data_IF_259539900750
#
_entry.id   IF_259539900750
#
_cell.length_a   1.000
_cell.length_b   1.000
_cell.length_c   1.000
_cell.angle_alpha   90.00
_cell.angle_beta   90.00
_cell.angle_gamma   90.00
#
_symmetry.space_group_name_H-M   'P 1'
#
loop_
_entity.id
_entity.type
_entity.pdbx_description
1 polymer ?
#
# COMPACT_ATOMS: atom_id res chain seq x y z
N UNK A 1 -14.95 10.58 -1.05
CA UNK A 1 -14.68 10.28 0.31
C UNK A 1 -15.25 9.44 1.24
N UNK A 2 -15.88 8.34 0.47
CA UNK A 2 -17.38 7.63 0.32
C UNK A 2 -17.28 6.25 0.42
N UNK A 3 -16.39 5.37 0.09
CA UNK A 3 -16.05 3.72 -0.44
C UNK A 3 -15.26 3.16 0.70
N UNK A 4 -14.76 4.00 1.82
CA UNK A 4 -13.48 3.10 2.76
C UNK A 4 -14.11 1.64 3.49
N UNK A 5 -13.57 1.06 3.13
CA UNK A 5 -13.88 -0.50 4.12
C UNK A 5 -14.10 0.11 5.23
N UNK A 6 -14.97 0.01 6.66
CA UNK A 6 -15.13 0.49 8.08
C UNK A 6 -15.25 -1.04 8.66
N UNK A 7 -14.61 -2.14 7.97
CA UNK A 7 -15.26 -3.56 8.63
C UNK A 7 -13.88 -4.17 7.70
N UNK A 8 -13.43 -5.43 8.27
CA UNK A 8 -11.97 -5.91 8.09
C UNK A 8 -12.65 -7.66 8.10
N UNK A 9 -12.89 -8.34 7.52
CA UNK A 9 -12.96 -9.79 7.69
C UNK A 9 -11.64 -10.34 8.82
N UNK A 10 -12.17 -11.41 9.53
CA UNK A 10 -10.72 -11.86 10.00
C UNK A 10 -9.92 -12.59 8.91
N UNK A 11 -8.68 -11.85 9.25
CA UNK A 11 -7.83 -12.89 8.18
C UNK A 11 -6.52 -13.13 8.70
N UNK A 12 -5.90 -14.14 8.36
CA UNK A 12 -4.46 -14.43 8.61
C UNK A 12 -3.37 -14.92 7.53
N UNK A 13 -2.25 -14.49 7.48
CA UNK A 13 -1.29 -15.64 6.19
C UNK A 13 -0.35 -16.24 7.40
N UNK A 14 -0.51 -17.51 7.21
CA UNK A 14 0.08 -18.56 7.60
C UNK A 14 1.33 -18.40 8.19
N UNK A 15 1.80 -18.82 9.50
CA UNK A 15 2.96 -18.56 9.80
C UNK A 15 4.33 -19.54 9.22
N UNK A 16 3.71 -19.95 8.24
CA UNK A 16 4.67 -20.89 7.30
C UNK A 16 5.31 -20.12 6.18
N UNK A 17 4.70 -19.03 5.94
CA UNK A 17 4.99 -18.30 4.32
C UNK A 17 5.83 -17.26 5.05
N UNK A 18 5.79 -16.90 6.25
CA UNK A 18 6.86 -16.06 6.96
C UNK A 18 6.41 -14.65 6.95
N UNK A 19 7.11 -13.75 7.90
CA UNK A 19 6.93 -12.45 6.98
C UNK A 19 7.93 -12.32 6.31
N UNK A 20 8.39 -11.51 5.28
CA UNK A 20 6.66 -10.53 5.16
C UNK A 20 5.66 -10.74 4.50
N UNK A 21 4.17 -10.26 4.54
CA UNK A 21 3.18 -10.66 4.09
C UNK A 21 2.92 -10.12 3.01
N UNK A 22 1.58 -10.63 2.29
CA UNK A 22 1.69 -10.37 1.11
C UNK A 22 0.23 -9.53 0.86
N UNK A 23 0.47 -8.44 0.41
CA UNK A 23 -0.25 -7.26 0.06
C UNK A 23 -1.51 -7.70 -0.78
N UNK A 24 -1.67 -8.54 -1.87
CA UNK A 24 -2.46 -9.05 -2.77
C UNK A 24 -3.19 -10.04 -2.19
N UNK A 25 -3.19 -10.56 -0.95
CA UNK A 25 -3.92 -11.88 -0.12
C UNK A 25 -4.67 -11.15 0.70
N UNK A 26 -4.70 -9.77 1.18
CA UNK A 26 -5.52 -9.13 1.70
C UNK A 26 -6.91 -8.81 1.30
N UNK A 27 -7.92 -9.23 2.41
CA UNK A 27 -9.08 -8.26 1.99
C UNK A 27 -9.76 -7.74 3.29
N UNK A 28 -10.41 -6.49 2.26
CA UNK A 28 -10.14 -5.61 1.18
C UNK A 28 -8.57 -5.59 1.07
N UNK A 29 -8.52 -5.62 -0.37
CA UNK A 29 -6.74 -4.75 -0.81
C UNK A 29 -6.39 -3.37 -0.56
N UNK A 30 -5.42 -2.89 0.24
CA UNK A 30 -5.03 -1.55 0.32
C UNK A 30 -5.25 -0.67 -0.61
N UNK A 31 -6.04 0.46 -0.44
CA UNK A 31 -6.08 1.66 -1.29
C UNK A 31 -4.58 2.32 -0.91
N UNK A 32 -3.42 2.15 -1.92
CA UNK A 32 -2.11 2.50 -1.78
C UNK A 32 -1.86 4.17 -2.88
N UNK A 33 -2.45 4.16 -3.28
CA UNK A 33 -2.95 5.28 -4.01
C UNK A 33 -4.41 5.77 -4.54
N UNK A 34 -5.02 7.06 -4.43
CA UNK A 34 -5.70 7.84 -4.18
C UNK A 34 -6.46 7.85 -5.57
N UNK A 35 -7.69 7.45 -5.62
CA UNK A 35 -8.19 7.73 -7.40
C UNK A 35 -8.30 9.16 -7.27
N UNK A 36 -7.50 10.05 -8.99
CA UNK A 36 -7.65 11.26 -8.92
C UNK A 36 -6.95 12.09 -8.46
N UNK A 37 -5.40 11.49 -7.74
CA UNK A 37 -4.43 11.71 -6.90
C UNK A 37 -3.27 12.52 -8.29
N UNK A 38 -3.20 13.94 -7.93
CA UNK A 38 -2.65 14.24 -8.98
C UNK A 38 -1.07 15.25 -8.42
N UNK A 39 -0.23 14.62 -8.24
CA UNK A 39 1.35 15.39 -8.44
C UNK A 39 1.15 16.75 -8.52
N UNK A 40 2.35 17.53 -8.14
CA UNK A 40 2.40 19.12 -8.39
C UNK A 40 3.76 19.23 -8.47
N UNK A 41 4.65 18.20 -8.99
CA UNK A 41 5.78 18.43 -8.98
C UNK A 41 6.81 18.45 -8.53
N UNK A 42 6.19 18.71 -6.73
CA UNK A 42 7.09 18.61 -5.68
C UNK A 42 8.71 18.23 -5.85
N UNK A 43 8.69 16.81 -6.17
CA UNK A 43 9.68 15.47 -6.00
C UNK A 43 10.22 15.85 -7.86
N UNK A 44 10.17 16.67 -8.57
CA UNK A 44 10.41 16.73 -10.12
C UNK A 44 12.16 16.40 -10.48
N UNK A 45 12.48 15.42 -10.80
CA UNK A 45 13.96 15.21 -10.79
C UNK A 45 14.56 15.06 -9.38
N UNK A 46 13.91 14.76 -8.86
CA UNK A 46 14.80 13.58 -7.56
C UNK A 46 14.87 12.55 -7.68
N UNK A 47 16.04 11.85 -7.34
CA UNK A 47 16.15 10.52 -6.93
C UNK A 47 16.13 10.24 -5.82
N UNK A 48 15.30 8.69 -5.37
CA UNK A 48 15.02 8.74 -3.76
C UNK A 48 15.05 7.16 -3.94
N UNK A 49 15.84 6.15 -2.59
CA UNK A 49 15.72 5.38 -2.52
C UNK A 49 14.87 5.06 -1.22
N UNK A 50 13.95 3.85 -1.82
CA UNK A 50 13.06 3.58 -0.66
C UNK A 50 12.61 2.19 0.26
N UNK A 51 13.13 1.93 1.03
CA UNK A 51 13.11 0.25 1.53
C UNK A 51 12.10 0.27 1.74
N UNK A 52 11.74 -1.27 1.44
CA UNK A 52 10.30 -1.56 1.71
C UNK A 52 9.43 -1.08 0.72
N UNK A 53 9.43 -0.32 0.40
CA UNK A 53 8.46 0.16 -0.96
C UNK A 53 7.63 -0.74 -1.69
N UNK A 54 7.19 -2.30 -1.73
CA UNK A 54 6.97 -3.31 -2.21
C UNK A 54 5.56 -3.31 -1.89
N UNK A 55 5.10 -2.72 -0.56
CA UNK A 55 3.53 -3.07 0.34
C UNK A 55 3.04 -1.83 0.79
N UNK A 56 2.14 -1.81 1.34
CA UNK A 56 1.65 -0.68 2.53
C UNK A 56 2.27 0.95 2.88
N UNK A 57 2.50 1.45 3.54
CA UNK A 57 2.82 2.85 3.08
C UNK A 57 4.14 3.24 2.57
N UNK A 58 5.07 2.07 2.38
CA UNK A 58 6.01 2.42 1.27
C UNK A 58 5.83 2.30 0.66
N UNK A 59 4.87 1.43 -0.16
CA UNK A 59 4.06 1.39 -1.52
C UNK A 59 3.40 3.19 -2.30
N UNK A 60 2.65 2.98 -1.05
CA UNK A 60 1.58 4.29 -1.26
C UNK A 60 2.74 5.74 -1.64
N UNK A 61 4.19 5.65 -0.31
CA UNK A 61 5.10 6.94 -1.39
C UNK A 61 5.85 6.65 -2.12
N UNK A 62 5.92 5.54 -2.65
CA UNK A 62 6.78 5.38 -3.86
C UNK A 62 5.80 5.61 -5.65
N UNK A 63 4.61 4.92 -5.01
CA UNK A 63 3.81 5.46 -6.34
C UNK A 63 3.14 6.47 -6.71
#
# INVERSE_FOLDING_TARGET
>A
MSDKPTIFPPQSQDAGAGKPGLEYKMTPEPEHIREGYKGADKLLNKIAIITGGDSGIGRAVAV
#
